data_IF_350856409466
#
_entry.id   IF_350856409466
#
_cell.length_a   1.000
_cell.length_b   1.000
_cell.length_c   1.000
_cell.angle_alpha   90.00
_cell.angle_beta   90.00
_cell.angle_gamma   90.00
#
_symmetry.space_group_name_H-M   'P 1'
#
loop_
_entity.id
_entity.type
_entity.pdbx_description
1 polymer ?
#
# COMPACT_ATOMS: atom_id res chain seq x y z
N UNK A 1 17.07 -6.72 5.13
CA UNK A 1 15.89 -6.79 5.50
C UNK A 1 15.52 -5.13 5.98
N UNK A 2 14.42 -4.39 5.00
CA UNK A 2 14.48 -3.02 5.36
C UNK A 2 13.99 -2.91 6.72
N UNK A 3 13.98 -1.85 7.66
CA UNK A 3 13.42 -0.96 8.78
C UNK A 3 11.71 -1.58 8.42
N UNK A 4 11.24 -2.11 9.58
CA UNK A 4 9.50 -2.26 9.71
C UNK A 4 9.27 -0.97 9.89
N UNK A 5 9.26 -0.12 10.07
CA UNK A 5 9.07 1.35 10.37
C UNK A 5 8.53 1.84 8.84
N UNK A 6 8.42 1.58 7.63
CA UNK A 6 8.79 2.21 6.75
C UNK A 6 7.87 1.81 5.48
N UNK A 7 7.08 2.68 4.83
CA UNK A 7 5.99 2.02 3.65
C UNK A 7 6.71 2.07 2.59
N UNK A 8 6.69 0.90 1.69
CA UNK A 8 7.87 0.61 0.46
C UNK A 8 6.05 0.78 -0.45
N UNK A 9 6.86 1.54 -1.45
CA UNK A 9 6.30 1.33 -2.66
C UNK A 9 7.22 0.58 -4.00
N UNK A 10 6.22 -0.29 -4.71
CA UNK A 10 6.67 -1.29 -5.68
C UNK A 10 6.14 -0.35 -6.49
N UNK A 11 6.92 -1.24 -7.58
CA UNK A 11 6.47 -0.39 -9.15
C UNK A 11 5.33 -2.56 -9.57
N UNK A 12 4.20 -2.62 -9.90
CA UNK A 12 3.29 -3.89 -9.58
C UNK A 12 3.95 -4.61 -10.65
N UNK A 13 4.55 -4.14 -12.31
CA UNK A 13 4.66 -5.01 -13.28
C UNK A 13 6.23 -5.46 -12.88
N UNK A 14 6.93 -4.60 -12.82
CA UNK A 14 8.57 -4.93 -13.04
C UNK A 14 9.10 -5.17 -11.38
N UNK A 15 8.28 -5.02 -9.85
CA UNK A 15 8.77 -5.38 -8.89
C UNK A 15 9.88 -4.48 -8.80
N UNK A 16 10.08 -2.81 -9.10
CA UNK A 16 11.03 -2.22 -8.76
C UNK A 16 10.63 -1.90 -7.62
N UNK A 17 11.53 -0.95 -6.59
CA UNK A 17 11.48 0.05 -5.68
C UNK A 17 11.32 1.40 -6.19
N UNK A 18 10.15 1.74 -6.50
CA UNK A 18 9.94 3.38 -6.60
C UNK A 18 9.91 4.19 -5.29
N UNK A 19 9.67 3.58 -4.32
CA UNK A 19 9.45 4.82 -3.31
C UNK A 19 9.60 4.49 -1.32
N UNK A 20 10.26 4.74 -1.16
CA UNK A 20 10.52 4.71 0.45
C UNK A 20 9.92 5.59 1.29
N UNK A 21 8.74 5.76 2.27
CA UNK A 21 8.49 6.75 2.89
C UNK A 21 8.56 6.25 4.17
N UNK A 22 10.02 6.94 5.42
CA UNK A 22 9.58 6.64 6.35
C UNK A 22 8.36 7.07 7.70
N UNK A 23 8.13 5.49 8.21
CA UNK A 23 6.97 6.14 9.29
C UNK A 23 6.09 5.31 8.54
N UNK A 24 4.59 5.04 9.45
CA UNK A 24 3.12 4.19 9.12
C UNK A 24 2.15 5.24 8.44
N UNK A 25 1.87 6.41 9.10
CA UNK A 25 1.61 7.55 8.89
C UNK A 25 0.71 7.41 7.66
N UNK A 26 -0.78 7.62 7.68
CA UNK A 26 -1.11 8.73 6.23
C UNK A 26 -0.50 9.70 5.85
N UNK A 27 -0.55 10.72 6.55
CA UNK A 27 -0.20 11.89 6.11
C UNK A 27 1.31 11.88 5.40
N UNK A 28 2.45 10.99 5.85
CA UNK A 28 3.65 10.71 5.54
C UNK A 28 3.56 9.99 4.03
N UNK A 29 2.66 9.36 3.72
CA UNK A 29 2.38 8.10 2.79
C UNK A 29 1.48 9.69 1.23
N UNK A 30 0.47 10.48 1.85
CA UNK A 30 -0.04 11.63 0.42
C UNK A 30 1.03 12.76 0.71
N UNK A 31 1.46 13.15 1.50
CA UNK A 31 2.75 13.96 0.71
C UNK A 31 3.65 13.52 -0.13
N UNK A 32 3.91 12.83 0.09
CA UNK A 32 4.76 11.70 -0.74
C UNK A 32 4.54 11.67 -1.72
N UNK A 33 3.15 11.14 -1.83
CA UNK A 33 2.42 10.77 -3.63
C UNK A 33 1.92 11.68 -3.98
N UNK A 34 1.52 13.12 -3.13
CA UNK A 34 1.91 14.62 -4.10
C UNK A 34 2.89 15.62 -4.50
N UNK A 35 3.99 14.63 -3.82
CA UNK A 35 5.21 15.63 -4.44
C UNK A 35 5.79 14.79 -5.94
N UNK A 36 4.93 13.86 -6.70
CA UNK A 36 4.75 13.19 -7.96
C UNK A 36 3.96 14.01 -9.17
N UNK A 37 4.05 14.53 -10.15
CA UNK A 37 3.43 15.09 -11.13
C UNK A 37 2.01 14.45 -11.22
N UNK A 38 0.75 15.40 -11.18
CA UNK A 38 -0.56 14.87 -10.62
C UNK A 38 -0.91 14.24 -12.34
N UNK A 39 -0.02 14.54 -13.59
CA UNK A 39 -0.15 13.48 -14.70
C UNK A 39 0.00 12.06 -14.59
N UNK A 40 1.08 11.77 -13.19
CA UNK A 40 1.31 10.27 -13.04
C UNK A 40 0.32 9.88 -12.06
N UNK A 41 -0.17 10.82 -11.18
CA UNK A 41 -1.29 10.12 -10.27
C UNK A 41 -2.77 9.54 -10.97
N UNK A 42 -2.72 10.84 -11.79
CA UNK A 42 -4.10 10.37 -13.03
C UNK A 42 -3.76 9.56 -13.72
N UNK A 43 -3.01 8.78 -13.90
CA UNK A 43 -2.07 7.65 -14.17
C UNK A 43 -2.37 6.52 -13.88
N UNK A 44 -2.31 6.15 -12.92
CA UNK A 44 -2.63 5.27 -11.93
C UNK A 44 -4.07 4.33 -11.84
N UNK A 45 -3.67 3.43 -12.96
CA UNK A 45 -5.12 2.34 -12.45
C UNK A 45 -5.52 1.50 -11.84
N UNK A 46 -3.98 0.98 -11.55
CA UNK A 46 -4.29 -0.29 -9.92
C UNK A 46 -3.12 0.08 -9.13
N UNK A 47 -3.80 -0.19 -7.50
CA UNK A 47 -2.86 0.11 -6.61
C UNK A 47 -3.03 -1.49 -5.32
N UNK A 48 -2.26 -2.27 -5.27
CA UNK A 48 -2.24 -3.27 -4.41
C UNK A 48 -1.72 -2.60 -3.10
N UNK A 49 -2.72 -3.22 -2.20
CA UNK A 49 -2.40 -2.13 -0.71
C UNK A 49 -2.94 -3.26 0.56
N UNK A 50 -1.78 -3.27 1.97
CA UNK A 50 -1.69 -4.06 2.81
C UNK A 50 -3.67 -3.37 3.34
N UNK A 51 -4.27 -4.76 3.72
CA UNK A 51 -5.67 -4.64 4.78
C UNK A 51 -6.17 -3.04 5.25
N UNK A 52 -5.12 -2.17 5.67
CA UNK A 52 -5.32 -1.43 5.96
C UNK A 52 -6.00 -0.63 5.64
N UNK A 53 -7.46 -0.02 5.95
CA UNK A 53 -8.34 1.06 5.83
C UNK A 53 -7.31 2.67 5.74
N UNK A 54 -6.31 2.67 6.20
CA UNK A 54 -5.52 4.34 5.93
C UNK A 54 -5.01 4.31 4.55
N UNK A 55 -4.34 2.73 4.09
CA UNK A 55 -3.96 3.22 2.71
C UNK A 55 -4.96 3.42 1.74
N UNK A 56 -5.81 2.94 2.20
CA UNK A 56 -7.09 3.12 1.28
C UNK A 56 -7.52 4.59 0.82
N UNK A 57 -7.84 4.82 1.94
CA UNK A 57 -8.61 6.14 1.92
C UNK A 57 -7.63 7.40 1.30
N UNK A 58 -6.15 6.71 1.57
CA UNK A 58 -5.17 7.63 1.09
C UNK A 58 -5.23 7.69 -0.69
N UNK A 59 -4.85 6.72 -1.12
CA UNK A 59 -5.11 6.27 -2.76
C UNK A 59 -6.25 6.66 -3.23
N UNK A 60 -7.75 6.63 -2.27
CA UNK A 60 -9.06 6.83 -3.12
C UNK A 60 -8.85 8.34 -3.63
N UNK A 61 -8.16 9.19 -2.85
CA UNK A 61 -7.98 10.52 -2.71
C UNK A 61 -7.24 10.88 -3.54
N UNK A 62 -6.18 10.40 -4.05
CA UNK A 62 -4.61 11.05 -4.46
C UNK A 62 -4.83 10.42 -6.46
N UNK A 63 -5.04 9.47 -6.15
CA UNK A 63 -5.25 8.26 -7.58
C UNK A 63 -6.75 7.94 -7.52
N UNK A 64 -7.19 8.87 -8.52
CA UNK A 64 -9.06 8.83 -8.13
C UNK A 64 -9.48 8.02 -9.38
N UNK A 65 -8.40 7.07 -10.60
CA UNK A 65 -8.63 6.47 -11.19
C UNK A 65 -7.79 4.88 -10.83
N UNK A 66 -7.31 4.87 -9.58
CA UNK A 66 -6.64 3.64 -9.69
C UNK A 66 -7.72 2.44 -8.86
N UNK A 67 -8.01 1.10 -9.27
CA UNK A 67 -8.65 0.40 -9.21
C UNK A 67 -8.01 -0.17 -7.60
N UNK A 68 -8.61 -0.08 -6.16
CA UNK A 68 -7.94 -0.75 -5.42
C UNK A 68 -7.78 -2.19 -4.84
N UNK A 69 -6.62 -2.95 -4.80
CA UNK A 69 -7.03 -4.60 -4.69
C UNK A 69 -6.19 -4.57 -3.14
N UNK A 70 -6.59 -5.97 -2.83
CA UNK A 70 -5.95 -6.07 -1.81
C UNK A 70 -4.63 -7.24 -1.64
N UNK A 71 -3.83 -7.11 -1.20
CA UNK A 71 -2.49 -8.04 -1.50
C UNK A 71 -2.27 -9.01 -0.97
N UNK A 72 -2.28 -9.89 -2.17
CA UNK A 72 -3.10 -11.15 -1.37
C UNK A 72 -1.78 -12.17 -0.48
N UNK A 73 -0.61 -11.55 -0.43
CA UNK A 73 0.52 -12.00 0.25
C UNK A 73 -0.47 -11.45 2.03
N UNK A 74 -0.82 -10.80 2.50
CA UNK A 74 -1.74 -10.36 3.80
C UNK A 74 -2.58 -11.35 4.18
N UNK A 75 -3.55 -11.56 3.35
CA UNK A 75 -4.37 -12.49 3.18
C UNK A 75 -4.46 -14.13 3.50
N UNK A 76 -3.04 -14.51 2.87
CA UNK A 76 -2.43 -15.65 3.65
C UNK A 76 -2.48 -15.74 5.15
N UNK A 77 -1.58 -14.62 5.73
CA UNK A 77 -1.05 -14.35 7.27
C UNK A 77 -2.27 -13.88 8.19
N UNK A 78 -2.83 -13.30 7.43
CA UNK A 78 -4.66 -13.63 8.54
C UNK A 78 -5.15 -14.43 8.38
N UNK A 79 -5.56 -15.29 7.59
CA UNK A 79 -6.22 -16.24 7.46
C UNK A 79 -5.32 -17.16 8.28
N UNK A 80 -3.66 -17.23 8.41
CA UNK A 80 -3.07 -18.40 9.29
C UNK A 80 -3.38 -18.00 11.04
N UNK A 81 -3.54 -16.36 10.85
CA UNK A 81 -3.42 -16.44 12.33
C UNK A 81 -5.02 -16.36 12.69
N UNK A 82 -5.80 -16.37 12.22
CA UNK A 82 -7.11 -16.93 12.46
C UNK A 82 -7.05 -17.99 13.16
N UNK A 83 -6.88 -18.94 12.10
CA UNK A 83 -6.93 -20.77 12.07
C UNK A 83 -5.72 -20.88 13.66
N UNK A 84 -4.74 -20.16 13.92
CA UNK A 84 -4.62 -20.60 14.97
C UNK A 84 -4.99 -20.37 16.45
N UNK A 85 -5.73 -19.41 15.95
CA UNK A 85 -6.36 -19.16 17.83
C UNK A 85 -7.33 -19.92 17.87
N UNK A 86 -7.97 -21.20 16.97
CA UNK A 86 -8.70 -21.67 17.42
C UNK A 86 -8.28 -23.20 17.76
N UNK A 87 -7.17 -22.83 17.92
CA UNK A 87 -6.49 -24.57 18.43
C UNK A 87 -5.87 -24.09 20.54
N UNK A 88 -6.19 -23.45 20.92
CA UNK A 88 -6.24 -23.28 22.33
C UNK A 88 -7.41 -23.41 23.17
#
# INVERSE_FOLDING_TARGET
MFPTDNIVLVDLDTGKLIGLVKGRKAKALEEYLKSWREEMLNNIEEASIDLSKMYKTVIEKICPKAVITVDRFHVNKILHQELNQVKN
#
